data_IF_337690613832
#
_entry.id   IF_337690613832
#
_cell.length_a   1.000
_cell.length_b   1.000
_cell.length_c   1.000
_cell.angle_alpha   90.00
_cell.angle_beta   90.00
_cell.angle_gamma   90.00
#
_symmetry.space_group_name_H-M   'P 1'
#
loop_
_entity.id
_entity.type
_entity.pdbx_description
1 polymer ?
#
# COMPACT_ATOMS: atom_id res chain seq x y z
N UNK A 1 10.85 0.22 2.41
CA UNK A 1 10.81 -0.57 0.85
C UNK A 1 9.21 -0.32 0.54
N UNK A 2 9.00 0.19 -0.21
CA UNK A 2 7.87 0.16 -1.23
C UNK A 2 7.61 -0.96 -2.04
N UNK A 3 7.06 -2.17 -1.56
CA UNK A 3 6.51 -3.17 -1.82
C UNK A 3 6.57 -2.86 -3.89
N UNK A 4 6.84 -3.96 -4.66
CA UNK A 4 6.23 -4.35 -5.80
C UNK A 4 4.90 -3.73 -5.91
N UNK A 5 3.53 -4.83 -5.53
CA UNK A 5 2.38 -4.36 -5.03
C UNK A 5 1.75 -2.93 -5.06
N UNK A 6 2.58 -2.13 -4.13
CA UNK A 6 2.09 -0.61 -3.56
C UNK A 6 2.90 0.16 -4.58
N UNK A 7 3.75 -0.14 -5.16
CA UNK A 7 3.54 0.69 -6.51
C UNK A 7 3.07 0.36 -7.80
N UNK A 8 2.28 -0.40 -8.09
CA UNK A 8 1.53 -1.31 -9.02
C UNK A 8 0.40 -0.16 -8.55
N UNK A 9 -0.16 -0.92 -7.34
CA UNK A 9 -1.54 -0.29 -7.31
C UNK A 9 -1.65 1.50 -7.51
N UNK A 10 -0.52 2.53 -6.96
CA UNK A 10 -0.57 3.98 -7.42
C UNK A 10 0.08 4.68 -8.82
N UNK A 11 0.89 3.33 -9.40
CA UNK A 11 1.08 3.30 -10.92
C UNK A 11 -0.63 3.39 -11.74
N UNK A 12 -1.20 2.93 -11.15
CA UNK A 12 -2.49 1.97 -11.67
C UNK A 12 -3.75 3.16 -11.11
N UNK A 13 -3.51 4.07 -9.68
CA UNK A 13 -4.28 4.50 -9.78
C UNK A 13 -4.18 6.16 -10.56
N UNK A 14 -2.36 6.09 -10.36
CA UNK A 14 -2.63 7.28 -11.40
C UNK A 14 -2.66 7.27 -12.96
N UNK A 15 -2.32 6.43 -13.32
CA UNK A 15 -2.66 5.82 -15.06
C UNK A 15 -4.23 6.25 -14.98
N UNK A 16 -5.23 5.86 -14.11
CA UNK A 16 -6.08 5.72 -14.28
C UNK A 16 -7.14 7.57 -14.14
N UNK A 17 -6.40 8.23 -13.11
CA UNK A 17 -6.62 9.72 -12.95
C UNK A 17 -6.55 10.31 -14.32
N UNK A 18 -5.18 9.85 -14.80
CA UNK A 18 -5.08 10.47 -16.65
C UNK A 18 -5.51 10.02 -17.17
N UNK A 19 -6.10 8.93 -17.68
CA UNK A 19 -6.82 8.03 -18.62
C UNK A 19 -8.73 8.32 -18.63
N UNK A 20 -8.96 8.62 -17.42
CA UNK A 20 -10.44 8.73 -17.12
C UNK A 20 -11.19 9.91 -16.23
N UNK A 21 -10.35 10.04 -15.41
CA UNK A 21 -10.24 11.66 -14.45
C UNK A 21 -9.92 11.44 -13.59
N UNK A 22 -9.91 12.51 -12.54
CA UNK A 22 -10.15 11.99 -11.32
C UNK A 22 -11.31 11.58 -10.76
N UNK A 23 -12.52 12.58 -11.10
CA UNK A 23 -14.05 11.85 -10.98
C UNK A 23 -14.46 10.67 -11.51
N UNK A 24 -13.80 9.78 -11.84
CA UNK A 24 -14.23 8.64 -12.71
C UNK A 24 -14.89 7.53 -11.70
N UNK A 25 -15.08 6.37 -12.02
CA UNK A 25 -15.27 5.31 -11.01
C UNK A 25 -13.97 4.58 -11.23
N UNK A 26 -13.04 4.37 -12.29
CA UNK A 26 -11.92 3.85 -12.29
C UNK A 26 -10.79 4.39 -11.15
N UNK A 27 -10.51 5.98 -11.43
CA UNK A 27 -9.88 6.22 -10.33
C UNK A 27 -10.73 5.62 -8.67
N UNK A 28 -11.58 5.66 -8.71
CA UNK A 28 -12.36 6.10 -7.23
C UNK A 28 -11.67 4.41 -6.74
N UNK A 29 -12.00 3.74 -7.46
CA UNK A 29 -11.69 1.82 -6.98
C UNK A 29 -10.65 1.79 -7.00
N UNK A 30 -9.74 2.46 -7.51
CA UNK A 30 -7.80 2.23 -7.98
C UNK A 30 -7.51 3.18 -6.68
N UNK A 31 -7.75 4.12 -6.50
CA UNK A 31 -7.41 4.93 -5.21
C UNK A 31 -7.64 4.18 -3.85
N UNK A 32 -8.76 3.82 -3.74
CA UNK A 32 -9.24 3.00 -2.61
C UNK A 32 -8.17 1.32 -2.61
N UNK A 33 -8.34 0.76 -3.59
CA UNK A 33 -7.19 -0.04 -3.25
C UNK A 33 -5.85 -0.46 -2.99
N UNK A 34 -5.40 1.36 -3.81
CA UNK A 34 -3.96 1.74 -3.40
C UNK A 34 -3.72 1.65 -2.19
N UNK A 35 -4.96 2.51 -1.56
CA UNK A 35 -5.06 3.00 0.10
C UNK A 35 -4.76 1.68 1.17
N UNK A 36 -5.94 0.81 0.71
CA UNK A 36 -6.01 -0.81 1.45
C UNK A 36 -4.34 -1.68 1.68
N UNK A 37 -3.92 -1.27 -0.01
CA UNK A 37 -3.08 -2.20 -0.11
C UNK A 37 -1.29 -1.56 0.60
N UNK A 38 -1.69 -0.13 0.93
CA UNK A 38 -0.10 0.34 1.61
C UNK A 38 -0.87 0.42 3.29
N UNK A 39 -2.18 0.37 3.08
CA UNK A 39 -2.59 -0.04 4.98
C UNK A 39 -2.07 -1.22 5.10
N UNK A 40 -2.34 -2.08 4.55
CA UNK A 40 -2.19 -3.99 4.98
C UNK A 40 -0.47 -3.89 5.08
N UNK A 41 0.33 -3.49 3.84
CA UNK A 41 1.84 -3.48 4.08
C UNK A 41 2.33 -2.52 5.19
N UNK A 42 1.35 -1.92 5.34
CA UNK A 42 2.00 -1.27 7.01
C UNK A 42 1.63 -1.99 8.31
N UNK A 43 0.75 -2.69 8.37
CA UNK A 43 0.30 -3.80 9.22
C UNK A 43 1.16 -4.54 9.62
N UNK A 44 1.61 -5.52 8.71
CA UNK A 44 3.01 -6.51 8.76
C UNK A 44 4.13 -5.67 9.22
N UNK A 45 4.27 -4.83 8.56
CA UNK A 45 5.75 -4.19 9.03
C UNK A 45 5.50 -3.40 10.26
N UNK A 46 4.74 -3.35 11.10
CA UNK A 46 4.56 -2.88 12.55
C UNK A 46 4.88 -4.66 13.20
N UNK A 47 3.89 -5.53 12.66
CA UNK A 47 3.75 -6.83 13.27
C UNK A 47 5.61 -7.31 13.44
N UNK A 48 5.87 -7.11 12.31
CA UNK A 48 7.70 -7.54 11.76
C UNK A 48 8.65 -6.68 13.02
N UNK A 49 7.85 -5.45 13.30
CA UNK A 49 8.78 -4.58 14.13
C UNK A 49 9.05 -5.12 15.91
N UNK A 50 7.81 -5.31 16.12
CA UNK A 50 7.45 -6.01 17.58
C UNK A 50 8.10 -7.43 17.75
N UNK A 51 8.15 -8.04 16.95
CA UNK A 51 8.55 -9.34 17.01
C UNK A 51 10.16 -9.00 16.53
N UNK A 52 10.43 -8.45 15.93
CA UNK A 52 12.12 -7.92 16.13
C UNK A 52 12.62 -7.37 17.27
N UNK A 53 11.66 -6.58 18.30
CA UNK A 53 12.12 -6.35 19.48
C UNK A 53 11.92 -7.03 20.56
N UNK A 54 11.27 -8.11 20.34
CA UNK A 54 10.79 -9.07 21.40
C UNK A 54 12.27 -9.89 21.39
N UNK A 55 12.70 -10.50 19.93
CA UNK A 55 13.69 -10.97 19.66
C UNK A 55 15.31 -10.97 20.35
N UNK A 56 15.43 -9.13 20.07
CA UNK A 56 16.34 -8.56 20.72
C UNK A 56 16.50 -8.26 21.94
N UNK A 57 15.18 -9.08 22.92
CA UNK A 57 15.32 -8.78 24.52
C UNK A 57 15.80 -10.13 25.10
N UNK A 58 15.53 -11.23 24.23
CA UNK A 58 16.22 -12.59 24.41
C UNK A 58 17.61 -13.04 23.69
N UNK A 59 18.13 -12.10 23.07
CA UNK A 59 19.73 -11.96 22.79
C UNK A 59 20.24 -10.75 23.71
#
# INVERSE_FOLDING_TARGET
MPSSHSALMAALATASALQYGINSFQFSVTAVLAAIVMYDASGVRRATREQAKILKMHL
#
